data_IF_230618714857
#
_entry.id   IF_230618714857
#
_cell.length_a   1.000
_cell.length_b   1.000
_cell.length_c   1.000
_cell.angle_alpha   90.00
_cell.angle_beta   90.00
_cell.angle_gamma   90.00
#
_symmetry.space_group_name_H-M   'P 1'
#
loop_
_entity.id
_entity.type
_entity.pdbx_description
1 polymer ?
#
# COMPACT_ATOMS: atom_id res chain seq x y z
N UNK A 1 -9.70 25.53 -91.15
CA UNK A 1 -9.90 24.02 -90.62
C UNK A 1 -8.93 24.59 -89.12
N UNK A 2 -9.83 24.26 -87.95
CA UNK A 2 -10.19 24.47 -86.74
C UNK A 2 -10.05 23.10 -85.81
N UNK A 3 -9.31 22.39 -85.38
CA UNK A 3 -9.19 21.46 -84.48
C UNK A 3 -9.56 21.61 -83.18
N UNK A 4 -10.62 21.17 -82.80
CA UNK A 4 -11.44 21.08 -81.45
C UNK A 4 -10.66 20.01 -80.38
N UNK A 5 -9.79 20.40 -79.61
CA UNK A 5 -9.58 19.45 -78.41
C UNK A 5 -10.49 19.38 -77.34
N UNK A 6 -11.23 17.98 -77.51
CA UNK A 6 -11.67 17.63 -76.28
C UNK A 6 -10.77 17.23 -74.99
N UNK A 7 -11.03 18.05 -73.90
CA UNK A 7 -10.10 17.77 -72.75
C UNK A 7 -11.39 16.73 -72.19
N UNK A 8 -11.44 15.66 -71.75
CA UNK A 8 -12.12 14.31 -71.05
C UNK A 8 -11.20 15.01 -69.56
N UNK A 9 -12.12 15.50 -68.50
CA UNK A 9 -11.77 15.37 -67.10
C UNK A 9 -12.35 13.60 -66.57
N UNK A 10 -11.30 13.21 -66.13
CA UNK A 10 -11.73 12.31 -65.58
C UNK A 10 -11.64 12.35 -64.01
N UNK A 11 -12.94 12.57 -63.04
CA UNK A 11 -12.99 12.89 -61.74
C UNK A 11 -12.72 11.38 -61.28
N UNK A 12 -11.47 11.23 -60.53
CA UNK A 12 -11.44 10.46 -59.84
C UNK A 12 -11.98 10.38 -58.57
N UNK A 13 -12.71 10.27 -58.26
CA UNK A 13 -13.86 10.40 -56.62
C UNK A 13 -12.69 8.95 -56.14
N UNK A 14 -11.80 9.52 -55.19
CA UNK A 14 -11.48 8.71 -54.22
C UNK A 14 -12.31 8.81 -52.63
N UNK A 15 -13.04 7.68 -53.07
CA UNK A 15 -13.74 7.60 -51.82
C UNK A 15 -12.81 6.80 -50.63
N UNK A 16 -12.66 8.04 -49.50
CA UNK A 16 -11.86 7.50 -48.49
C UNK A 16 -12.75 6.23 -47.53
N UNK A 17 -12.46 5.15 -47.48
CA UNK A 17 -12.97 4.65 -46.86
C UNK A 17 -12.71 4.85 -45.26
N UNK A 18 -13.20 5.66 -44.56
CA UNK A 18 -12.95 5.81 -42.80
C UNK A 18 -13.34 4.83 -42.17
N UNK A 19 -12.39 3.98 -42.36
CA UNK A 19 -12.18 2.64 -41.41
C UNK A 19 -12.32 3.28 -39.93
N UNK A 20 -13.58 2.94 -39.15
CA UNK A 20 -13.56 3.37 -37.95
C UNK A 20 -12.33 2.73 -37.09
N UNK A 21 -11.19 3.53 -36.91
CA UNK A 21 -10.55 3.28 -36.04
C UNK A 21 -11.07 3.27 -34.81
N UNK A 22 -11.67 1.77 -34.51
CA UNK A 22 -12.03 1.69 -32.86
C UNK A 22 -10.29 1.91 -32.04
N UNK A 23 -10.64 3.00 -31.72
CA UNK A 23 -8.97 3.63 -30.95
C UNK A 23 -9.09 2.75 -29.43
N UNK A 24 -8.50 1.50 -29.69
CA UNK A 24 -8.50 0.89 -28.20
C UNK A 24 -7.26 2.41 -27.67
N UNK A 25 -7.79 3.03 -27.01
CA UNK A 25 -6.68 3.87 -26.27
C UNK A 25 -6.36 2.95 -25.24
N UNK A 26 -5.06 2.75 -25.83
CA UNK A 26 -4.29 1.93 -24.52
C UNK A 26 -4.32 2.92 -23.50
N UNK A 27 -5.10 2.55 -23.05
CA UNK A 27 -4.64 3.61 -21.18
C UNK A 27 -3.16 3.34 -20.66
N UNK A 28 -2.32 4.01 -21.12
CA UNK A 28 -0.78 3.96 -20.71
C UNK A 28 -0.83 4.61 -19.32
N UNK A 29 -1.75 3.95 -18.18
CA UNK A 29 -1.72 4.33 -16.89
C UNK A 29 -0.77 2.67 -16.39
N UNK A 30 0.76 3.75 -16.43
CA UNK A 30 1.61 2.78 -15.54
C UNK A 30 0.73 2.07 -14.68
N UNK A 31 1.40 1.06 -14.39
CA UNK A 31 0.27 -0.01 -13.19
C UNK A 31 1.20 0.64 -12.15
N UNK A 32 0.59 0.51 -11.46
CA UNK A 32 0.98 0.42 -9.50
C UNK A 32 1.78 -0.74 -9.29
N UNK A 33 2.78 -0.60 -8.83
CA UNK A 33 3.08 -1.60 -8.92
C UNK A 33 3.80 -1.68 -6.74
N UNK A 34 2.99 -2.39 -5.97
CA UNK A 34 3.25 -2.29 -4.60
C UNK A 34 4.58 -3.37 -3.97
N UNK A 35 5.13 -2.62 -2.55
CA UNK A 35 5.49 -4.02 -2.19
C UNK A 35 5.05 -3.89 -1.16
N UNK A 36 5.21 -4.93 -0.40
CA UNK A 36 5.07 -5.39 1.07
C UNK A 36 6.02 -4.51 2.19
N UNK A 37 5.33 -3.71 3.30
CA UNK A 37 6.68 -3.20 4.16
C UNK A 37 6.65 -4.20 5.28
N UNK A 38 7.29 -5.07 5.85
CA UNK A 38 7.32 -6.07 6.96
C UNK A 38 8.42 -5.17 8.03
N UNK A 39 7.66 -4.40 8.89
CA UNK A 39 8.22 -3.47 10.13
C UNK A 39 9.15 -4.48 11.11
N UNK A 40 10.16 -5.50 11.02
CA UNK A 40 10.45 -6.67 11.74
C UNK A 40 11.69 -5.90 12.04
N UNK A 41 12.33 -5.18 11.96
CA UNK A 41 13.84 -4.99 12.26
C UNK A 41 13.79 -3.63 12.81
N UNK A 42 12.88 -3.32 13.33
CA UNK A 42 12.92 -2.31 14.82
C UNK A 42 13.28 -2.42 15.79
N UNK A 43 13.63 -1.78 16.92
CA UNK A 43 13.90 -2.19 18.20
C UNK A 43 15.03 -2.92 18.53
N UNK A 44 15.46 -2.63 19.49
CA UNK A 44 16.84 -3.70 20.27
C UNK A 44 16.57 -4.61 20.91
N UNK A 45 17.10 -5.82 20.74
CA UNK A 45 16.80 -7.11 21.36
C UNK A 45 17.65 -6.86 22.73
N UNK A 46 17.43 -7.83 23.82
CA UNK A 46 18.83 -7.75 24.67
C UNK A 46 19.58 -9.05 25.02
N UNK A 47 20.23 -8.80 23.59
CA UNK A 47 20.89 -9.93 23.20
C UNK A 47 22.22 -9.52 23.89
N UNK A 48 23.81 -10.49 24.24
CA UNK A 48 24.66 -9.76 24.53
C UNK A 48 26.01 -9.20 23.27
N UNK A 49 25.51 -10.63 22.10
CA UNK A 49 25.60 -10.11 20.55
C UNK A 49 25.97 -8.56 20.13
N UNK A 50 26.60 -7.96 19.86
CA UNK A 50 26.59 -6.63 19.23
C UNK A 50 25.91 -6.25 17.95
N UNK A 51 26.23 -7.32 17.11
CA UNK A 51 25.16 -7.29 15.96
C UNK A 51 23.84 -8.01 16.27
N UNK A 52 23.84 -9.12 17.45
CA UNK A 52 22.18 -9.44 17.39
C UNK A 52 21.30 -8.35 18.28
N UNK A 53 21.88 -6.74 19.19
CA UNK A 53 21.31 -5.90 19.75
C UNK A 53 20.59 -5.52 19.14
N UNK A 54 21.09 -5.06 17.57
CA UNK A 54 20.27 -3.99 16.52
C UNK A 54 19.25 -4.88 16.19
N UNK A 55 19.09 -6.11 15.85
CA UNK A 55 18.29 -7.16 15.50
C UNK A 55 16.88 -7.09 16.07
N UNK A 56 16.25 -7.03 14.88
CA UNK A 56 14.44 -7.11 15.91
C UNK A 56 13.80 -8.15 16.77
N UNK A 57 13.48 -7.86 18.18
CA UNK A 57 13.11 -8.82 19.23
C UNK A 57 12.45 -9.50 19.18
N UNK A 58 11.60 -9.78 17.63
CA UNK A 58 10.94 -10.88 16.84
C UNK A 58 11.64 -12.33 16.47
N UNK A 59 12.83 -11.84 15.71
CA UNK A 59 13.39 -12.99 15.44
C UNK A 59 14.15 -13.66 15.87
N UNK A 60 14.25 -15.18 15.79
CA UNK A 60 14.65 -16.66 16.25
C UNK A 60 16.15 -16.26 16.36
N UNK A 61 16.74 -16.62 17.62
CA UNK A 61 18.46 -17.27 17.97
C UNK A 61 18.52 -17.95 16.41
N UNK A 62 17.81 -18.92 15.86
CA UNK A 62 18.30 -19.57 14.67
C UNK A 62 18.45 -18.83 12.98
N UNK A 63 17.61 -17.64 13.29
CA UNK A 63 18.16 -16.51 12.09
C UNK A 63 19.40 -16.05 12.21
N UNK A 64 19.73 -16.11 13.43
CA UNK A 64 21.28 -14.91 13.88
C UNK A 64 22.28 -16.29 13.49
N UNK A 65 22.00 -17.64 13.57
CA UNK A 65 22.71 -18.52 14.12
C UNK A 65 23.22 -19.20 13.16
N UNK A 66 22.19 -19.36 11.79
CA UNK A 66 22.03 -20.01 10.68
C UNK A 66 22.12 -19.36 9.50
N UNK A 67 21.67 -18.11 9.37
CA UNK A 67 21.47 -17.07 8.17
C UNK A 67 22.28 -15.65 8.53
N UNK A 68 23.15 -15.55 9.09
CA UNK A 68 24.18 -14.57 9.55
C UNK A 68 24.53 -13.79 7.85
N UNK A 69 24.58 -14.46 7.50
CA UNK A 69 25.06 -13.98 5.60
C UNK A 69 23.75 -13.60 5.10
N UNK A 70 22.69 -13.61 5.27
CA UNK A 70 21.57 -13.00 4.96
C UNK A 70 21.36 -11.64 5.56
N UNK A 71 22.12 -11.23 6.50
CA UNK A 71 21.57 -9.49 6.90
C UNK A 71 21.47 -8.52 5.47
N UNK A 72 20.68 -7.50 5.63
CA UNK A 72 20.68 -6.84 4.70
C UNK A 72 21.48 -6.04 5.00
N UNK A 73 22.19 -5.26 3.52
CA UNK A 73 23.30 -4.60 3.52
C UNK A 73 23.37 -3.23 4.45
N UNK A 74 22.44 -2.68 4.97
CA UNK A 74 22.68 -1.44 5.99
C UNK A 74 22.19 -2.32 7.29
N UNK A 75 22.08 -3.37 7.58
CA UNK A 75 22.44 -4.25 8.97
C UNK A 75 20.59 -4.38 9.02
N UNK A 76 20.48 -5.17 10.43
CA UNK A 76 19.06 -5.44 10.56
C UNK A 76 17.83 -4.29 11.41
N UNK A 77 17.92 -3.04 10.80
CA UNK A 77 17.47 -2.15 10.97
C UNK A 77 16.25 -1.38 10.15
N UNK A 78 15.27 -0.95 10.72
CA UNK A 78 14.34 -0.47 10.58
C UNK A 78 13.85 1.36 11.54
N UNK A 79 14.83 1.08 11.77
CA UNK A 79 14.12 2.17 12.65
C UNK A 79 15.50 3.60 12.74
N UNK A 80 16.07 3.93 11.42
CA UNK A 80 17.20 5.06 10.72
C UNK A 80 16.34 5.71 10.14
N UNK A 81 16.17 7.23 10.08
CA UNK A 81 15.45 7.81 8.60
C UNK A 81 16.46 7.62 7.77
N UNK A 82 17.50 7.86 7.85
CA UNK A 82 18.59 7.88 6.07
C UNK A 82 18.35 6.15 5.45
N UNK A 83 18.04 5.50 6.37
CA UNK A 83 17.93 4.10 5.86
C UNK A 83 16.18 4.06 4.77
N UNK A 84 15.45 4.45 5.22
CA UNK A 84 14.09 4.68 5.25
C UNK A 84 14.07 5.91 3.86
N UNK A 85 14.95 6.92 4.14
CA UNK A 85 15.37 7.54 2.78
C UNK A 85 15.93 6.88 1.75
N UNK A 86 16.93 6.31 1.39
CA UNK A 86 17.45 5.52 0.99
C UNK A 86 16.61 4.31 0.28
N UNK A 87 15.89 3.34 0.98
CA UNK A 87 14.94 2.70 0.77
C UNK A 87 13.51 2.69 0.02
N UNK A 88 13.43 4.23 -0.29
CA UNK A 88 12.20 5.18 -0.62
C UNK A 88 13.06 5.56 -2.58
N UNK A 89 14.30 5.75 -2.30
CA UNK A 89 14.69 5.87 -3.21
C UNK A 89 15.44 4.91 -4.69
N UNK A 90 16.06 3.80 -3.88
CA UNK A 90 16.28 2.42 -4.65
C UNK A 90 14.43 1.24 -4.54
N UNK A 91 13.71 2.28 -4.13
CA UNK A 91 12.14 1.42 -4.45
C UNK A 91 11.98 2.07 -5.63
N UNK A 92 11.70 3.05 -5.61
CA UNK A 92 11.14 4.16 -6.99
C UNK A 92 11.92 4.22 -7.98
N UNK A 93 13.23 4.16 -7.64
CA UNK A 93 14.08 3.80 -8.74
C UNK A 93 13.65 2.69 -9.66
N UNK A 94 13.33 1.94 -9.25
CA UNK A 94 13.29 0.58 -9.74
C UNK A 94 11.65 -0.03 -9.94
N UNK A 95 11.08 1.20 -10.04
CA UNK A 95 9.18 0.63 -10.15
C UNK A 95 8.23 0.53 -9.48
N UNK A 96 8.89 0.73 -8.16
CA UNK A 96 7.95 0.53 -7.10
C UNK A 96 7.18 1.51 -6.90
N UNK A 97 5.72 1.26 -6.85
CA UNK A 97 4.80 3.20 -6.47
C UNK A 97 4.67 3.23 -5.35
N UNK A 98 4.12 2.14 -4.72
CA UNK A 98 4.30 2.36 -3.29
C UNK A 98 4.71 1.35 -2.15
N UNK A 99 4.71 1.17 -0.91
CA UNK A 99 4.73 0.73 0.30
C UNK A 99 3.16 0.13 0.43
N UNK A 100 3.29 -1.18 1.25
CA UNK A 100 2.61 -1.20 1.78
C UNK A 100 2.38 -2.16 3.11
N UNK A 101 2.59 -0.92 4.26
CA UNK A 101 3.17 -1.15 5.55
C UNK A 101 1.80 -2.01 6.63
N UNK A 102 2.65 -3.22 6.60
CA UNK A 102 1.92 -3.82 7.85
C UNK A 102 1.42 -2.59 8.98
N UNK A 103 0.11 -2.80 9.57
CA UNK A 103 -0.24 -1.56 10.39
C UNK A 103 -1.17 -2.91 11.96
N UNK A 104 -0.38 -3.03 12.66
CA UNK A 104 -0.87 -3.96 14.06
C UNK A 104 -1.75 -3.15 14.73
N UNK A 105 -2.38 -3.81 15.63
CA UNK A 105 -2.90 -3.96 16.91
C UNK A 105 -2.54 -4.32 18.29
N UNK A 106 -2.74 -3.88 19.07
CA UNK A 106 -1.29 -4.28 20.23
C UNK A 106 -2.27 -5.66 21.07
N UNK A 107 -3.72 -5.44 21.15
CA UNK A 107 -4.18 -5.62 22.24
C UNK A 107 -5.58 -7.25 21.22
N UNK A 108 -4.94 -8.01 21.72
CA UNK A 108 -5.78 -9.50 21.60
C UNK A 108 -7.41 -9.24 22.56
N UNK A 109 -7.48 -8.66 23.15
CA UNK A 109 -8.72 -8.32 24.42
C UNK A 109 -8.60 -7.25 24.59
N UNK A 110 -9.99 -6.61 24.89
CA UNK A 110 -9.91 -5.29 25.62
C UNK A 110 -9.93 -3.63 24.70
N UNK A 111 -10.72 -2.66 25.07
CA UNK A 111 -10.32 -1.30 24.53
C UNK A 111 -9.24 -1.15 23.83
N UNK A 112 -9.15 -0.45 22.25
CA UNK A 112 -8.11 0.14 21.64
C UNK A 112 -7.52 1.58 22.65
N UNK A 113 -5.98 0.87 23.29
CA UNK A 113 -5.37 1.74 23.40
C UNK A 113 -4.94 2.42 22.36
N UNK A 114 -4.63 4.30 22.13
CA UNK A 114 -4.36 4.38 20.93
C UNK A 114 -2.98 4.79 21.10
N UNK A 115 -2.46 5.46 22.47
CA UNK A 115 -0.97 5.45 23.57
C UNK A 115 -0.18 4.20 22.95
N UNK A 116 -1.03 3.28 23.39
CA UNK A 116 0.09 1.90 22.83
C UNK A 116 0.06 1.62 21.15
N UNK A 117 -0.80 1.83 20.37
CA UNK A 117 0.13 2.20 18.69
C UNK A 117 0.78 2.76 18.76
N UNK A 118 0.64 4.06 19.04
CA UNK A 118 1.93 5.09 18.32
C UNK A 118 3.48 4.43 18.64
N UNK A 119 3.31 3.68 20.07
CA UNK A 119 4.43 3.31 20.60
C UNK A 119 4.58 1.84 20.15
N UNK A 120 3.97 1.23 19.13
CA UNK A 120 4.33 0.50 18.61
C UNK A 120 5.92 0.19 17.66
N UNK A 121 7.36 -0.69 18.23
CA UNK A 121 8.00 -0.70 17.48
C UNK A 121 7.45 -0.88 15.97
N UNK A 122 6.92 -1.98 15.52
CA UNK A 122 6.35 -2.38 14.71
C UNK A 122 5.62 -1.41 13.42
N UNK A 123 5.80 0.07 14.03
CA UNK A 123 5.24 1.00 13.03
C UNK A 123 6.27 1.83 12.95
N UNK A 124 7.06 1.73 13.54
CA UNK A 124 8.10 2.67 13.34
C UNK A 124 9.11 3.40 11.82
N UNK A 125 8.83 2.08 11.13
CA UNK A 125 9.63 2.53 9.42
C UNK A 125 8.07 3.33 8.72
N UNK A 126 6.82 2.95 9.54
CA UNK A 126 5.47 3.80 8.92
C UNK A 126 5.74 5.19 9.13
N UNK A 127 6.53 5.90 10.77
CA UNK A 127 6.39 6.88 10.94
C UNK A 127 7.71 7.77 10.68
N UNK A 128 8.53 6.98 10.10
CA UNK A 128 9.98 7.11 9.28
C UNK A 128 9.71 7.52 7.72
N UNK A 129 8.83 6.88 7.00
CA UNK A 129 8.58 6.80 5.73
C UNK A 129 7.36 8.08 5.25
N UNK A 130 6.43 8.70 6.80
CA UNK A 130 6.02 10.06 6.79
C UNK A 130 6.81 11.26 7.08
N UNK A 131 7.94 11.25 7.71
CA UNK A 131 8.99 11.90 8.50
C UNK A 131 10.06 12.08 6.94
N UNK A 132 10.02 11.10 6.26
CA UNK A 132 11.10 11.25 4.85
C UNK A 132 11.18 12.04 3.68
N UNK A 133 11.97 12.78 3.44
CA UNK A 133 12.01 14.46 2.98
C UNK A 133 11.87 13.92 1.36
N UNK A 134 12.41 12.80 0.62
CA UNK A 134 11.76 11.89 -0.50
C UNK A 134 10.25 11.26 -0.74
N UNK A 135 9.92 10.60 0.63
CA UNK A 135 7.97 10.40 0.58
C UNK A 135 7.31 11.11 -0.67
N UNK A 136 7.94 12.02 -0.99
CA UNK A 136 6.79 12.49 -2.46
C UNK A 136 6.69 11.39 -3.78
N UNK A 137 8.12 10.68 -3.72
CA UNK A 137 8.25 9.70 -4.70
C UNK A 137 7.51 8.55 -5.00
N UNK A 138 6.75 8.19 -3.74
CA UNK A 138 6.54 7.23 -4.09
C UNK A 138 4.73 7.29 -2.78
N UNK A 139 3.92 6.37 -3.20
CA UNK A 139 2.35 6.25 -2.24
C UNK A 139 2.94 5.40 -1.27
N UNK A 140 1.59 4.97 0.02
CA UNK A 140 1.97 4.29 1.04
C UNK A 140 0.36 3.79 1.08
N UNK A 141 -0.03 2.78 1.64
CA UNK A 141 -0.81 1.87 1.90
C UNK A 141 -0.96 0.88 3.28
N UNK A 142 -2.04 0.58 3.76
CA UNK A 142 -2.08 -0.05 5.10
C UNK A 142 -2.34 -1.34 5.14
N UNK A 143 -1.44 -2.89 5.20
CA UNK A 143 -1.57 -3.96 5.70
C UNK A 143 -2.34 -3.76 7.05
N UNK A 144 -3.52 -4.30 7.14
CA UNK A 144 -4.59 -4.19 8.47
C UNK A 144 -3.59 -6.02 8.65
N UNK A 145 -3.19 -6.17 9.76
CA UNK A 145 -2.52 -7.11 10.49
C UNK A 145 -3.31 -7.89 11.67
N UNK A 146 -4.82 -8.46 11.06
CA UNK A 146 -5.14 -8.70 11.90
C UNK A 146 -5.34 -10.19 12.32
N UNK A 147 -4.27 -10.59 12.35
CA UNK A 147 -4.34 -12.03 12.68
C UNK A 147 -4.22 -12.37 14.19
N UNK A 148 -4.23 -13.71 14.46
CA UNK A 148 -4.04 -13.96 15.78
C UNK A 148 -2.65 -13.58 16.52
N UNK A 149 -2.80 -12.59 17.87
CA UNK A 149 -1.88 -11.88 18.24
C UNK A 149 -2.38 -10.27 18.35
N UNK A 150 -2.97 -9.86 16.75
CA UNK A 150 -3.05 -8.61 16.68
C UNK A 150 -4.85 -8.56 16.08
N UNK A 151 -5.60 -8.98 16.49
CA UNK A 151 -7.17 -9.33 16.36
C UNK A 151 -7.61 -7.46 16.56
N UNK A 152 -8.59 -7.74 15.80
CA UNK A 152 -9.41 -6.38 15.77
C UNK A 152 -10.74 -6.68 16.11
N UNK A 153 -10.87 -7.11 17.59
CA UNK A 153 -12.67 -7.79 18.20
C UNK A 153 -13.03 -6.89 18.32
N UNK A 154 -14.58 -7.15 17.70
CA UNK A 154 -16.19 -6.06 17.59
C UNK A 154 -15.33 -4.82 16.92
N UNK A 155 -17.77 -4.32 16.16
CA UNK A 155 -17.16 -3.27 14.89
C UNK A 155 -16.53 -1.85 15.77
N UNK A 156 -16.77 -1.80 17.29
CA UNK A 156 -16.47 -0.33 17.89
C UNK A 156 -15.25 -0.19 17.60
N UNK A 157 -13.83 -1.20 17.82
CA UNK A 157 -12.91 -1.34 17.94
C UNK A 157 -12.83 -0.93 16.21
N UNK A 158 -13.19 -1.87 15.63
CA UNK A 158 -13.01 -1.71 14.03
C UNK A 158 -13.12 0.22 13.10
N UNK A 159 -14.29 0.58 14.23
CA UNK A 159 -14.61 2.02 13.60
C UNK A 159 -13.52 2.88 14.56
N UNK A 160 -12.90 2.55 15.71
CA UNK A 160 -11.83 3.24 16.53
C UNK A 160 -10.74 3.18 15.82
N UNK A 161 -10.15 1.88 14.72
CA UNK A 161 -9.24 1.94 14.13
C UNK A 161 -9.15 2.59 13.00
N UNK A 162 -10.46 2.76 12.35
CA UNK A 162 -10.60 3.21 11.00
C UNK A 162 -10.76 5.36 11.41
N UNK A 163 -11.54 5.34 12.57
CA UNK A 163 -10.80 6.42 12.83
C UNK A 163 -9.55 6.84 13.25
N UNK A 164 -8.69 6.37 13.96
CA UNK A 164 -6.88 7.01 14.11
C UNK A 164 -6.65 6.95 12.72
N UNK A 165 -6.94 5.65 11.71
CA UNK A 165 -6.09 5.76 10.02
C UNK A 165 -6.78 7.19 10.00
N UNK A 166 -7.75 7.26 9.81
CA UNK A 166 -8.61 8.64 9.15
C UNK A 166 -7.44 9.77 9.48
N UNK A 167 -7.67 10.06 10.99
CA UNK A 167 -6.91 11.10 11.30
C UNK A 167 -5.36 10.92 11.35
N UNK A 168 -4.95 9.55 11.04
CA UNK A 168 -3.16 10.09 11.05
C UNK A 168 -2.78 9.81 9.66
N UNK A 169 -3.27 8.99 9.19
CA UNK A 169 -2.99 8.79 7.66
C UNK A 169 -3.25 8.98 6.75
N UNK A 170 -5.04 8.64 6.82
CA UNK A 170 -5.41 9.00 5.13
C UNK A 170 -5.81 10.38 4.66
N UNK A 171 -5.18 11.45 5.32
CA UNK A 171 -5.21 12.98 4.75
C UNK A 171 -4.20 13.04 4.28
N UNK A 172 -2.88 12.14 4.47
CA UNK A 172 -1.89 12.36 4.08
C UNK A 172 -1.38 12.38 2.24
N UNK A 173 -0.82 13.37 1.61
CA UNK A 173 -1.20 13.13 0.30
C UNK A 173 -0.22 12.27 -0.21
N UNK A 174 0.27 11.52 -0.01
CA UNK A 174 0.84 10.35 -0.29
C UNK A 174 0.06 8.72 -0.24
N UNK A 175 -1.16 8.74 0.93
CA UNK A 175 -1.74 8.05 1.42
C UNK A 175 -2.83 7.96 0.12
N UNK A 176 -2.35 6.02 -0.70
CA UNK A 176 -2.86 5.69 -1.80
C UNK A 176 -4.46 5.70 -1.48
N UNK A 177 -5.07 6.46 -2.64
CA UNK A 177 -6.66 6.44 -2.55
C UNK A 177 -7.08 6.01 -3.94
N UNK A 178 -7.94 5.30 -4.06
CA UNK A 178 -8.56 5.08 -5.58
C UNK A 178 -9.95 5.79 -5.84
N UNK A 179 -10.12 6.42 -6.70
CA UNK A 179 -11.47 7.04 -6.45
C UNK A 179 -12.07 7.82 -5.23
N UNK A 180 -10.92 8.60 -4.30
CA UNK A 180 -11.31 9.09 -3.17
C UNK A 180 -11.84 7.95 -2.49
N UNK A 181 -11.12 6.75 -2.12
CA UNK A 181 -11.38 5.69 -1.54
C UNK A 181 -9.82 5.16 -0.88
N UNK A 182 -9.58 6.09 0.60
CA UNK A 182 -8.40 5.02 0.81
C UNK A 182 -8.18 3.98 0.69
N UNK A 183 -6.93 2.83 0.41
CA UNK A 183 -6.64 1.96 0.00
C UNK A 183 -6.53 0.78 1.32
N UNK A 184 -6.96 -0.05 1.84
CA UNK A 184 -6.58 -0.91 3.13
C UNK A 184 -6.84 -2.21 2.60
N UNK A 185 -5.25 -2.71 3.14
CA UNK A 185 -5.48 -4.17 2.94
C UNK A 185 -5.86 -5.06 3.96
N UNK A 186 -6.41 -5.92 4.02
CA UNK A 186 -7.03 -6.95 4.97
C UNK A 186 -6.00 -8.09 5.23
N UNK A 187 -5.21 -8.56 6.61
CA UNK A 187 -4.54 -9.91 6.51
C UNK A 187 -5.74 -11.10 6.48
N UNK A 188 -6.71 -11.22 7.25
CA UNK A 188 -8.06 -11.78 7.73
C UNK A 188 -9.43 -11.09 7.06
N UNK A 189 -9.45 -11.12 5.91
CA UNK A 189 -10.70 -10.20 5.33
C UNK A 189 -11.65 -10.96 5.66
N UNK A 190 -11.77 -11.86 6.38
CA UNK A 190 -13.40 -12.74 6.99
C UNK A 190 -13.22 -12.02 8.11
N UNK A 191 -12.35 -11.95 9.02
CA UNK A 191 -12.82 -10.90 10.65
C UNK A 191 -12.98 -9.61 10.05
N UNK A 192 -12.89 -8.89 9.02
CA UNK A 192 -13.14 -7.52 9.04
C UNK A 192 -14.48 -7.59 8.30
N UNK A 193 -14.85 -8.71 7.39
CA UNK A 193 -15.86 -8.39 6.80
C UNK A 193 -17.19 -8.45 7.25
N UNK A 194 -17.69 -8.62 8.78
CA UNK A 194 -19.05 -7.80 9.15
C UNK A 194 -18.67 -6.46 9.23
N UNK A 195 -17.44 -5.25 9.71
CA UNK A 195 -17.15 -4.39 10.26
C UNK A 195 -17.80 -3.46 8.75
N UNK A 196 -17.49 -4.08 7.42
CA UNK A 196 -16.71 -3.35 6.61
C UNK A 196 -17.68 -2.29 5.76
N UNK A 197 -19.39 -3.19 5.84
CA UNK A 197 -19.87 -1.67 5.58
C UNK A 197 -20.24 -0.63 6.51
N UNK A 198 -20.28 -0.73 7.96
CA UNK A 198 -19.83 0.11 9.17
C UNK A 198 -19.15 1.43 8.87
N UNK A 199 -17.08 0.52 8.15
CA UNK A 199 -16.33 1.03 8.00
C UNK A 199 -16.56 1.77 6.93
N UNK A 200 -17.02 1.35 5.70
CA UNK A 200 -17.56 2.45 5.06
C UNK A 200 -18.49 3.62 5.34
N UNK A 201 -19.40 3.40 5.66
CA UNK A 201 -20.24 4.52 6.46
C UNK A 201 -19.70 5.57 7.09
N UNK A 202 -19.00 4.99 7.90
CA UNK A 202 -17.90 6.13 8.87
C UNK A 202 -16.57 6.80 7.75
N UNK A 203 -16.49 6.53 6.96
CA UNK A 203 -15.54 6.92 6.15
C UNK A 203 -16.50 7.79 4.89
N UNK A 204 -17.80 7.54 4.68
CA UNK A 204 -18.02 8.34 3.77
C UNK A 204 -18.76 9.83 4.76
N UNK A 205 -18.78 9.31 5.93
CA UNK A 205 -19.10 10.52 7.03
C UNK A 205 -18.12 11.65 7.20
N UNK A 206 -16.98 11.28 6.84
CA UNK A 206 -15.48 11.72 6.84
C UNK A 206 -15.14 12.12 5.35
N UNK A 207 -16.44 12.52 4.99
CA UNK A 207 -15.89 12.76 3.20
C UNK A 207 -14.99 12.02 2.23
N UNK A 208 -14.68 10.62 2.63
CA UNK A 208 -14.24 10.01 1.41
C UNK A 208 -15.57 9.38 0.70
N UNK A 209 -15.04 8.38 -0.12
CA UNK A 209 -15.78 7.83 -0.87
C UNK A 209 -16.01 6.09 -0.52
N UNK A 210 -15.87 5.92 0.58
CA UNK A 210 -15.81 4.83 1.14
C UNK A 210 -14.28 4.45 1.59
N UNK A 211 -13.87 2.88 1.91
CA UNK A 211 -12.61 2.11 1.78
C UNK A 211 -12.46 1.37 0.72
N UNK A 212 -11.46 1.57 -0.08
CA UNK A 212 -11.35 0.66 -1.02
C UNK A 212 -9.70 -0.93 -0.46
N UNK A 213 -10.78 -1.75 -0.03
CA UNK A 213 -10.65 -3.53 -0.09
C UNK A 213 -10.07 -4.21 -0.56
N UNK A 214 -8.90 -4.56 -0.16
CA UNK A 214 -8.25 -5.47 -0.69
C UNK A 214 -8.08 -6.62 0.25
N UNK A 215 -8.44 -8.14 -0.16
CA UNK A 215 -7.88 -9.07 0.76
C UNK A 215 -6.30 -9.59 0.25
N UNK A 216 -5.66 -10.00 1.53
CA UNK A 216 -4.11 -10.32 1.11
C UNK A 216 -4.15 -12.39 1.11
N UNK A 217 -5.02 -12.79 2.13
CA UNK A 217 -5.00 -14.42 2.02
C UNK A 217 -6.28 -14.69 2.33
N UNK A 218 -6.99 -14.33 1.84
CA UNK A 218 -8.29 -15.73 0.95
C UNK A 218 -7.93 -16.55 -0.47
N UNK A 219 -8.31 -17.66 0.13
CA UNK A 219 -8.34 -18.69 -0.88
C UNK A 219 -9.89 -18.63 -1.37
N UNK A 220 -9.86 -17.85 -2.31
CA UNK A 220 -10.62 -17.45 -3.16
C UNK A 220 -12.29 -18.26 -2.58
N UNK A 221 -13.60 -17.23 -2.47
CA UNK A 221 -14.80 -17.70 -3.18
C UNK A 221 -14.81 -15.77 -3.44
N UNK A 222 -15.15 -15.98 -4.82
CA UNK A 222 -15.44 -14.86 -5.07
C UNK A 222 -16.41 -14.12 -4.39
N UNK A 223 -15.94 -12.74 -4.05
CA UNK A 223 -16.85 -12.14 -3.77
C UNK A 223 -17.46 -10.88 -4.86
N UNK A 224 -18.53 -11.23 -5.28
CA UNK A 224 -19.20 -10.96 -5.87
C UNK A 224 -20.06 -9.28 -5.00
N UNK A 225 -19.29 -8.27 -5.19
CA UNK A 225 -19.64 -7.17 -5.29
C UNK A 225 -21.34 -6.89 -5.05
#
# INVERSE_FOLDING_TARGET
MKAKIFCLFFLIVLEFIVCPQNGWTQDNTIPMIGAYYFDGWSGKNNSQELWAQEAPTHLTEKLYNDYNERQPIWGWRNDDLAIMERQIDIASQNGITFFLFCWYWKKDKGEMDIKSIENLASHTSLKLFMKARNKHKMKFALLIANHQGARIEGEDNWLKAMDYMAETYFQDSQYLKVENKPVGAFFNARAAAPSLTKMNDYLKAKNYAGLFSISCNDKSKKYSA
#
